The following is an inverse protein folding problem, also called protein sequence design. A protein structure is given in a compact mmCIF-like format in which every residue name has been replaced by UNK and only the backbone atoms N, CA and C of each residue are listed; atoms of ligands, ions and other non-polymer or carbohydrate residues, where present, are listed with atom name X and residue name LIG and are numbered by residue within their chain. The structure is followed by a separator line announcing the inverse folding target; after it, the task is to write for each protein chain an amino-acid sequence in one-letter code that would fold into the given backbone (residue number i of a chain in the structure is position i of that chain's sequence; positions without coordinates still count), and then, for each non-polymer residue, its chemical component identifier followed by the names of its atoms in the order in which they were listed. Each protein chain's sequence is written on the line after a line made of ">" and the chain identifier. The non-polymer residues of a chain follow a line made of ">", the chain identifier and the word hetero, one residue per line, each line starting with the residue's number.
data_IF_995780995296
#
_entry.id   IF_995780995296
#
_cell.length_a   1.000
_cell.length_b   1.000
_cell.length_c   1.000
_cell.angle_alpha   90.00
_cell.angle_beta   90.00
_cell.angle_gamma   90.00
#
_symmetry.space_group_name_H-M   'P 1'
#
loop_
_entity.id
_entity.type
_entity.pdbx_description
1 polymer ?
#
# COMPACT_ATOMS: atom_id res chain seq x y z
N UNK A 1 -29.07 -23.29 51.19
CA UNK A 1 -28.28 -22.33 50.68
C UNK A 1 -26.62 -22.07 50.64
N UNK A 2 -26.34 -21.64 48.97
CA UNK A 2 -24.97 -21.06 48.58
C UNK A 2 -23.87 -22.05 49.67
N UNK A 3 -22.97 -22.33 49.05
CA UNK A 3 -21.63 -21.74 48.60
C UNK A 3 -20.26 -22.77 47.78
N UNK A 4 -19.97 -22.24 46.61
CA UNK A 4 -19.25 -23.03 45.77
C UNK A 4 -17.37 -22.51 45.92
N UNK A 5 -16.24 -23.50 45.39
CA UNK A 5 -15.18 -23.55 45.55
C UNK A 5 -15.18 -24.76 44.48
N UNK A 6 -14.62 -24.25 42.75
CA UNK A 6 -13.39 -23.87 42.64
C UNK A 6 -11.62 -24.86 42.63
N UNK A 7 -11.66 -25.60 41.71
CA UNK A 7 -10.53 -26.28 41.56
C UNK A 7 -10.12 -26.62 40.02
N UNK A 8 -10.27 -25.16 38.58
CA UNK A 8 -8.73 -25.10 38.45
C UNK A 8 -7.92 -26.56 37.90
N UNK A 9 -8.17 -26.57 36.46
CA UNK A 9 -6.57 -27.37 36.43
C UNK A 9 -6.72 -27.18 34.07
N UNK A 10 -5.91 -26.19 34.32
CA UNK A 10 -4.97 -26.46 32.48
C UNK A 10 -5.71 -26.85 31.30
N UNK A 11 -5.99 -25.82 30.73
CA UNK A 11 -6.13 -26.17 29.08
C UNK A 11 -5.16 -25.80 28.62
N UNK A 12 -4.11 -26.03 28.53
CA UNK A 12 -3.20 -25.71 27.59
C UNK A 12 -3.30 -25.67 26.00
N UNK A 13 -4.04 -24.18 26.03
CA UNK A 13 -4.28 -23.96 24.13
C UNK A 13 -2.62 -24.10 23.86
N UNK A 14 -2.63 -25.11 23.24
CA UNK A 14 -1.69 -25.07 22.18
C UNK A 14 -1.87 -23.76 21.05
N UNK A 15 -1.32 -22.58 21.30
CA UNK A 15 -1.19 -22.01 19.84
C UNK A 15 -0.32 -22.49 19.09
N UNK A 16 -0.99 -23.70 18.42
CA UNK A 16 0.14 -24.00 17.09
C UNK A 16 0.03 -22.77 16.07
N UNK A 17 1.32 -22.22 16.65
CA UNK A 17 1.46 -20.83 15.56
C UNK A 17 2.45 -21.58 14.04
N UNK A 18 1.46 -22.26 13.35
CA UNK A 18 1.60 -22.44 11.84
C UNK A 18 2.43 -21.33 11.64
N UNK A 19 3.19 -20.76 11.44
CA UNK A 19 4.49 -19.92 11.00
C UNK A 19 4.71 -20.75 9.49
N UNK A 20 3.51 -20.76 8.43
CA UNK A 20 3.05 -21.06 7.47
C UNK A 20 4.15 -19.68 6.78
N UNK A 21 4.88 -19.82 6.55
CA UNK A 21 5.86 -18.53 5.47
C UNK A 21 4.81 -18.25 4.21
N UNK A 22 3.67 -17.59 4.71
CA UNK A 22 2.79 -17.34 3.15
C UNK A 22 3.11 -15.89 2.68
N UNK A 23 3.56 -15.97 1.64
CA UNK A 23 3.92 -14.26 0.84
C UNK A 23 2.82 -13.79 1.25
N UNK A 24 3.26 -12.23 2.13
CA UNK A 24 2.31 -11.12 2.10
C UNK A 24 1.03 -10.77 1.15
N UNK A 25 -0.53 -11.04 1.85
CA UNK A 25 -1.03 -10.41 0.82
C UNK A 25 -1.27 -8.88 0.33
N UNK A 26 -1.79 -8.66 -0.87
CA UNK A 26 -1.71 -7.39 -1.22
C UNK A 26 -1.98 -6.33 0.25
N UNK A 27 -3.20 -6.70 0.90
CA UNK A 27 -3.27 -5.94 1.88
C UNK A 27 -2.80 -5.96 3.09
N UNK A 28 -2.01 -6.81 3.33
CA UNK A 28 -0.98 -7.14 4.29
C UNK A 28 0.30 -5.99 4.12
N UNK A 29 0.66 -6.18 2.59
CA UNK A 29 1.89 -5.35 2.00
C UNK A 29 1.37 -3.89 1.99
N UNK A 30 0.07 -3.54 1.92
CA UNK A 30 -0.17 -1.91 1.98
C UNK A 30 -0.53 -1.69 3.87
N UNK A 31 -0.82 -2.07 4.43
CA UNK A 31 -0.86 -1.92 5.81
C UNK A 31 0.17 -1.48 6.49
N UNK A 32 1.62 -2.28 5.92
CA UNK A 32 2.46 -2.35 6.26
C UNK A 32 3.28 -1.25 5.61
N UNK A 33 3.03 -0.93 4.60
CA UNK A 33 3.48 0.60 3.93
C UNK A 33 2.34 2.14 4.39
N UNK A 34 1.48 1.76 5.19
CA UNK A 34 0.75 2.78 5.80
C UNK A 34 1.63 3.27 7.16
N UNK A 35 2.08 1.61 7.72
CA UNK A 35 2.63 1.48 8.96
C UNK A 35 3.85 2.67 8.77
N UNK A 36 4.70 2.07 8.14
CA UNK A 36 5.85 3.13 7.61
C UNK A 36 5.48 4.43 7.27
N UNK A 37 4.79 5.07 6.89
CA UNK A 37 4.18 6.26 7.14
C UNK A 37 4.07 6.86 8.27
N UNK A 38 3.30 6.11 8.94
CA UNK A 38 2.71 6.61 10.50
C UNK A 38 4.35 6.94 11.12
N UNK A 39 5.31 5.83 11.35
CA UNK A 39 6.32 6.03 11.47
C UNK A 39 7.61 6.78 11.51
N UNK A 40 7.34 7.22 9.88
CA UNK A 40 8.03 9.04 9.46
C UNK A 40 7.35 9.92 9.53
N UNK A 41 6.01 9.93 9.65
CA UNK A 41 5.51 11.48 10.36
C UNK A 41 5.68 11.34 11.97
N UNK A 42 6.42 10.52 12.47
CA UNK A 42 6.37 10.40 13.81
C UNK A 42 7.67 10.77 13.82
N UNK A 43 8.97 10.49 13.31
CA UNK A 43 9.75 11.18 12.91
C UNK A 43 10.36 12.45 12.64
N UNK A 44 9.24 12.90 11.78
CA UNK A 44 9.21 14.33 11.38
C UNK A 44 8.41 15.65 12.74
N UNK A 45 7.85 14.44 13.15
CA UNK A 45 7.63 15.22 14.64
C UNK A 45 8.42 15.43 15.70
N UNK A 46 9.17 14.30 15.63
CA UNK A 46 10.82 14.15 16.81
C UNK A 46 11.51 15.37 16.69
N UNK A 47 11.61 15.35 14.94
CA UNK A 47 13.08 16.15 14.30
C UNK A 47 12.43 18.00 14.87
N UNK A 48 10.91 17.96 14.65
CA UNK A 48 10.73 19.41 14.64
C UNK A 48 10.05 19.63 16.08
N UNK A 49 10.35 18.94 17.09
CA UNK A 49 10.58 18.85 18.41
C UNK A 49 12.12 19.33 18.69
N UNK A 50 12.88 18.63 18.16
CA UNK A 50 14.71 18.66 18.54
C UNK A 50 14.89 19.99 17.56
N UNK A 51 14.51 20.80 16.57
CA UNK A 51 14.42 21.96 16.44
C UNK A 51 13.91 23.13 17.10
N UNK A 52 12.89 22.84 17.60
CA UNK A 52 12.28 23.69 18.21
C UNK A 52 12.88 23.82 19.84
N UNK A 53 13.87 23.09 20.40
CA UNK A 53 14.88 22.91 21.37
C UNK A 53 15.43 23.67 21.53
N UNK A 54 16.30 24.34 20.12
CA UNK A 54 16.99 25.60 19.83
C UNK A 54 17.06 26.09 20.40
N UNK A 55 18.08 27.13 21.26
CA UNK A 55 17.97 28.06 21.77
C UNK A 55 18.88 29.30 21.66
N UNK A 56 19.13 30.37 22.20
CA UNK A 56 20.36 31.41 21.87
C UNK A 56 21.91 30.78 22.16
N UNK A 57 21.54 29.61 23.23
CA UNK A 57 22.85 29.04 23.27
C UNK A 57 23.55 27.99 22.61
N UNK A 58 22.45 27.56 21.96
CA UNK A 58 22.73 26.57 21.05
C UNK A 58 24.10 27.39 19.66
N UNK A 59 24.59 26.01 19.02
CA UNK A 59 25.35 26.58 18.43
C UNK A 59 25.09 26.19 16.56
N UNK A 60 25.50 27.02 15.66
CA UNK A 60 24.93 27.26 14.36
C UNK A 60 25.11 25.45 13.65
N UNK A 61 26.54 24.62 14.35
CA UNK A 61 26.35 23.24 14.06
C UNK A 61 25.10 22.03 14.32
N UNK A 62 24.72 22.69 15.82
CA UNK A 62 23.52 21.80 16.12
C UNK A 62 22.15 22.32 15.44
N UNK A 63 22.12 23.55 15.05
CA UNK A 63 21.00 23.93 13.92
C UNK A 63 20.97 23.50 12.72
N UNK A 64 22.30 23.53 12.11
CA UNK A 64 22.38 22.28 10.75
C UNK A 64 21.90 20.99 10.92
N UNK A 65 22.14 20.26 12.04
CA UNK A 65 22.15 19.16 12.45
C UNK A 65 20.86 19.14 12.72
N UNK A 66 20.06 19.73 13.40
CA UNK A 66 18.33 19.69 13.50
C UNK A 66 18.21 19.97 11.93
N UNK A 67 18.58 20.69 11.08
CA UNK A 67 17.90 21.22 9.77
C UNK A 67 18.08 19.64 9.18
N UNK A 68 19.32 18.83 9.22
CA UNK A 68 19.67 17.69 8.55
C UNK A 68 18.85 16.70 8.54
N UNK A 69 18.40 16.93 10.16
CA UNK A 69 17.62 15.84 10.91
C UNK A 69 15.76 15.38 9.77
N UNK A 70 15.70 16.76 10.10
CA UNK A 70 14.21 17.39 9.43
C UNK A 70 14.07 16.80 8.46
N UNK A 71 15.42 17.20 7.19
CA UNK A 71 15.18 17.20 5.59
C UNK A 71 15.31 15.35 5.68
N UNK A 72 15.80 14.98 6.61
CA UNK A 72 15.74 13.26 5.92
C UNK A 72 14.67 12.68 6.54
N UNK A 73 13.82 12.93 8.11
CA UNK A 73 13.02 12.85 8.00
C UNK A 73 11.70 12.99 7.10
N UNK A 74 11.66 13.96 6.07
CA UNK A 74 10.88 14.60 5.04
C UNK A 74 10.88 13.40 3.89
N UNK A 75 12.40 13.47 3.50
CA UNK A 75 12.77 12.76 2.58
C UNK A 75 11.77 11.14 2.77
N UNK A 76 12.38 10.79 3.82
CA UNK A 76 11.66 9.08 4.42
C UNK A 76 9.89 8.96 4.31
N UNK A 77 9.80 10.19 4.86
CA UNK A 77 8.40 10.30 4.82
C UNK A 77 7.67 9.87 3.07
N UNK A 78 8.13 10.87 2.23
CA UNK A 78 7.90 10.99 0.81
C UNK A 78 8.13 9.64 -0.03
N UNK A 79 9.44 8.94 0.88
CA UNK A 79 9.81 7.76 0.19
C UNK A 79 8.39 6.76 0.49
N UNK A 80 8.24 6.69 1.37
CA UNK A 80 7.12 6.11 1.97
C UNK A 80 5.67 6.20 1.40
N UNK A 81 5.21 7.66 1.33
CA UNK A 81 4.22 7.86 0.82
C UNK A 81 3.78 7.25 -0.83
N UNK A 82 4.97 7.74 -1.39
CA UNK A 82 5.50 7.05 -3.03
C UNK A 82 5.19 5.32 -3.32
N UNK A 83 6.04 4.89 -2.58
CA UNK A 83 5.43 3.34 -2.19
C UNK A 83 4.68 3.17 -1.59
N UNK A 84 2.94 3.39 -0.99
CA UNK A 84 1.66 3.85 -0.49
C UNK A 84 1.18 3.36 -1.73
N UNK A 85 1.68 4.75 -2.77
CA UNK A 85 1.06 5.17 -3.93
C UNK A 85 0.95 4.14 -5.33
N UNK A 86 2.55 3.50 -5.40
CA UNK A 86 2.65 2.90 -5.99
C UNK A 86 1.68 0.97 -5.75
N UNK A 87 1.64 0.90 -4.93
CA UNK A 87 0.83 -0.39 -3.91
C UNK A 87 -0.56 -0.50 -4.37
N UNK A 88 -0.91 0.86 -4.58
CA UNK A 88 -2.51 0.96 -4.62
C UNK A 88 -2.88 0.48 -5.92
N UNK A 89 -2.05 1.11 -7.41
CA UNK A 89 -1.96 0.97 -8.06
C UNK A 89 -1.55 -0.06 -9.27
N UNK A 90 -1.09 -0.81 -8.44
CA UNK A 90 -0.15 -2.56 -9.03
C UNK A 90 -0.86 -2.81 -9.66
N UNK A 91 -1.66 -3.17 -9.13
CA UNK A 91 -2.71 -4.43 -9.56
C UNK A 91 -3.19 -3.97 -10.81
N UNK A 92 -4.04 -2.61 -10.88
CA UNK A 92 -4.40 -1.99 -12.72
C UNK A 92 -3.31 -2.00 -13.48
N UNK A 93 -2.24 -1.73 -13.39
CA UNK A 93 -0.66 -1.58 -13.95
C UNK A 93 -0.37 -3.36 -14.93
N UNK A 94 -0.70 -3.46 -13.61
CA UNK A 94 -0.36 -4.89 -14.26
C UNK A 94 -1.86 -5.96 -14.74
N UNK A 95 -2.50 -5.56 -14.49
CA UNK A 95 -3.59 -5.72 -15.83
C UNK A 95 -3.63 -5.28 -17.24
N UNK A 96 -3.63 -4.04 -17.08
CA UNK A 96 -3.46 -3.30 -17.99
C UNK A 96 -2.31 -4.08 -19.03
N UNK A 97 -1.23 -3.83 -18.54
CA UNK A 97 -0.34 -4.66 -18.99
C UNK A 97 -0.47 -6.30 -19.76
N UNK A 98 -0.97 -6.70 -18.57
CA UNK A 98 -1.59 -8.18 -19.18
C UNK A 98 -2.84 -7.94 -20.74
N UNK A 99 -3.72 -7.23 -19.92
CA UNK A 99 -4.62 -7.00 -21.46
C UNK A 99 -3.66 -6.72 -22.86
N UNK A 100 -3.41 -5.25 -22.62
CA UNK A 100 -2.08 -4.65 -23.76
C UNK A 100 -1.50 -6.18 -24.82
N UNK A 101 -0.74 -7.11 -23.93
CA UNK A 101 -0.42 -8.42 -24.69
C UNK A 101 -1.18 -9.35 -25.06
N UNK A 102 -2.63 -9.42 -24.64
CA UNK A 102 -3.65 -9.88 -25.27
C UNK A 102 -4.58 -9.84 -26.30
N UNK A 103 -4.48 -7.82 -26.13
CA UNK A 103 -4.81 -7.16 -27.69
C UNK A 103 -3.35 -7.46 -28.75
N UNK A 104 -2.07 -7.38 -28.62
CA UNK A 104 -1.02 -7.42 -29.52
C UNK A 104 -1.27 -8.88 -29.93
N UNK A 105 -1.19 -10.20 -29.13
CA UNK A 105 -1.52 -11.14 -29.83
C UNK A 105 -2.58 -11.40 -30.85
N UNK A 106 -3.74 -10.93 -30.34
CA UNK A 106 -4.84 -10.45 -31.28
C UNK A 106 -4.76 -10.07 -32.66
N UNK A 107 -4.09 -8.56 -32.45
CA UNK A 107 -3.78 -7.63 -33.57
C UNK A 107 -2.70 -8.14 -33.75
N UNK A 108 -1.78 -9.28 -33.37
CA UNK A 108 -0.92 -10.03 -34.62
C UNK A 108 -1.34 -10.67 -36.01
N UNK A 109 -2.60 -11.31 -35.82
CA UNK A 109 -3.22 -11.53 -37.05
C UNK A 109 -4.03 -10.67 -37.65
N UNK A 110 -3.48 -10.31 -38.73
CA UNK A 110 -4.64 -8.90 -39.57
C UNK A 110 -6.03 -9.92 -40.27
N UNK A 111 -5.80 -11.09 -40.42
CA UNK A 111 -6.91 -11.72 -40.86
C UNK A 111 -8.17 -12.16 -39.70
N UNK A 112 -8.24 -11.81 -39.05
CA UNK A 112 -8.77 -11.90 -37.59
C UNK A 112 -9.95 -10.48 -37.70
N UNK A 113 -11.14 -10.97 -37.68
CA UNK A 113 -12.25 -9.93 -37.97
C UNK A 113 -12.58 -9.41 -36.24
N UNK A 114 -13.13 -8.08 -36.29
CA UNK A 114 -13.39 -7.50 -35.33
C UNK A 114 -14.53 -8.23 -33.97
N UNK A 115 -15.18 -9.18 -34.71
CA UNK A 115 -15.99 -9.91 -34.02
C UNK A 115 -15.22 -11.01 -33.36
N UNK A 116 -14.26 -11.75 -34.08
CA UNK A 116 -13.75 -12.74 -33.52
C UNK A 116 -12.61 -12.02 -32.62
N UNK A 117 -11.90 -11.08 -32.83
CA UNK A 117 -11.39 -9.99 -31.54
C UNK A 117 -12.02 -9.68 -30.21
N UNK A 118 -13.41 -9.00 -30.60
CA UNK A 118 -14.21 -9.03 -29.43
C UNK A 118 -14.69 -10.21 -28.44
N UNK A 119 -14.53 -11.42 -29.14
CA UNK A 119 -14.78 -12.69 -28.31
C UNK A 119 -13.62 -12.69 -27.44
N UNK A 120 -12.89 -13.11 -28.35
CA UNK A 120 -11.05 -13.10 -27.64
C UNK A 120 -11.25 -12.30 -26.14
N UNK A 121 -11.30 -11.16 -26.35
CA UNK A 121 -10.71 -10.05 -25.71
C UNK A 121 -11.93 -9.71 -24.18
N UNK A 122 -12.98 -10.14 -24.54
CA UNK A 122 -14.44 -10.15 -23.80
C UNK A 122 -14.01 -10.39 -21.99
N UNK A 123 -14.01 -11.99 -22.05
CA UNK A 123 -13.01 -12.55 -21.10
C UNK A 123 -12.08 -11.77 -20.67
N UNK A 124 -11.39 -11.36 -21.52
CA UNK A 124 -10.01 -10.62 -20.25
C UNK A 124 -9.96 -9.16 -19.83
N UNK A 125 -10.82 -8.92 -20.67
CA UNK A 125 -11.57 -7.00 -19.72
C UNK A 125 -11.81 -7.17 -18.48
N UNK A 126 -12.29 -8.28 -17.94
CA UNK A 126 -12.99 -8.18 -16.70
C UNK A 126 -12.26 -8.20 -15.74
N UNK A 127 -10.96 -8.56 -15.67
CA UNK A 127 -9.99 -8.62 -14.42
C UNK A 127 -9.37 -6.79 -14.73
N UNK A 128 -9.09 -6.40 -15.85
CA UNK A 128 -8.87 -4.67 -15.63
C UNK A 128 -10.05 -3.78 -15.22
N UNK A 129 -11.08 -4.24 -15.64
CA UNK A 129 -12.18 -3.06 -15.14
C UNK A 129 -12.61 -3.64 -13.10
N UNK A 130 -12.13 -4.57 -12.94
CA UNK A 130 -12.09 -4.67 -11.40
C UNK A 130 -10.77 -4.31 -11.24
N UNK A 131 -10.01 -4.32 -11.18
CA UNK A 131 -8.10 -3.66 -10.76
C UNK A 131 -8.67 -1.89 -10.87
N UNK A 132 -9.61 -1.93 -11.98
CA UNK A 132 -10.41 -0.03 -12.25
C UNK A 132 -10.60 0.24 -10.92
N UNK A 133 -11.31 0.07 -10.25
CA UNK A 133 -12.63 0.18 -9.73
C UNK A 133 -11.97 -0.03 -8.24
N UNK A 134 -11.32 -0.72 -7.75
CA UNK A 134 -10.49 -0.57 -6.81
C UNK A 134 -9.46 0.26 -6.90
N UNK A 135 -8.78 0.48 -7.66
CA UNK A 135 -8.30 1.82 -7.73
C UNK A 135 -8.51 2.81 -7.66
N UNK A 136 -10.25 3.14 -8.31
CA UNK A 136 -10.83 4.41 -7.81
C UNK A 136 -11.47 4.54 -6.64
N UNK A 137 -11.65 3.30 -5.84
CA UNK A 137 -12.47 3.99 -4.49
C UNK A 137 -11.27 4.28 -3.77
N UNK A 138 -9.82 3.86 -3.98
CA UNK A 138 -8.83 4.94 -2.73
C UNK A 138 -9.08 5.73 -3.13
N UNK A 139 -9.52 6.47 -4.06
CA UNK A 139 -9.31 8.24 -4.78
C UNK A 139 -10.54 8.73 -4.32
N UNK A 140 -10.38 9.88 -4.53
CA UNK A 140 -12.14 10.47 -4.36
C UNK A 140 -11.84 11.27 -5.88
N UNK A 141 -11.45 10.28 -6.99
CA UNK A 141 -12.28 10.69 -8.48
C UNK A 141 -13.98 11.36 -8.55
N UNK A 142 -13.94 12.63 -8.90
CA UNK A 142 -14.90 13.10 -9.07
C UNK A 142 -15.12 12.43 -10.77
N UNK A 143 -16.47 11.51 -11.11
CA UNK A 143 -16.47 10.75 -12.32
C UNK A 143 -16.52 12.31 -12.97
N UNK A 144 -15.52 12.49 -14.23
CA UNK A 144 -15.69 13.69 -15.39
C UNK A 144 -16.82 11.82 -16.03
N UNK A 145 -17.71 12.46 -16.63
CA UNK A 145 -18.55 12.18 -17.45
C UNK A 145 -18.39 12.40 -19.00
N UNK A 146 -17.31 11.24 -19.01
CA UNK A 146 -17.23 11.00 -20.47
C UNK A 146 -18.01 10.75 -20.80
N UNK A 147 -19.07 11.30 -21.49
CA UNK A 147 -20.39 10.84 -22.38
C UNK A 147 -19.58 11.49 -23.80
#
# INVERSE_FOLDING_TARGET
>A
MRRSALLLGSGLVALALAACQNKPTPQQTEQKAESAICSNLAAVGSALEAFGELSPTSTVGEAEQARSTLAQAVSNLQDSEAALEKLRIQELQKQVLAFNKDVEKVTANKDTTLEEAANELQGKLQPVLAAREAAVADVNCEESDAS
#
